data_IF_496091619182
#
_entry.id   IF_496091619182
#
_cell.length_a   1.000
_cell.length_b   1.000
_cell.length_c   1.000
_cell.angle_alpha   90.00
_cell.angle_beta   90.00
_cell.angle_gamma   90.00
#
_symmetry.space_group_name_H-M   'P 1'
#
loop_
_entity.id
_entity.type
_entity.pdbx_description
1 polymer ?
#
# COMPACT_ATOMS: atom_id res chain seq x y z
N UNK A 1 -7.54 -8.23 4.19
CA UNK A 1 -7.24 -7.78 2.58
C UNK A 1 -5.77 -7.35 2.29
N UNK A 2 -5.34 -7.27 1.38
CA UNK A 2 -3.90 -6.80 1.29
C UNK A 2 -3.36 -5.58 0.40
N UNK A 3 -3.21 -4.52 0.51
CA UNK A 3 -3.57 -3.62 -0.58
C UNK A 3 -1.79 -3.09 -0.19
N UNK A 4 -1.21 -3.33 -1.81
CA UNK A 4 0.04 -3.37 -2.78
C UNK A 4 0.47 -2.01 -3.18
N UNK A 5 1.58 -1.62 -3.43
CA UNK A 5 2.22 -0.40 -4.13
C UNK A 5 3.59 -1.07 -4.79
N UNK A 6 4.05 0.14 -5.03
CA UNK A 6 5.57 -0.18 -5.34
C UNK A 6 6.42 -0.34 -4.14
N UNK A 7 6.84 0.65 -3.32
CA UNK A 7 7.01 1.16 -2.22
C UNK A 7 6.78 0.63 -0.93
N UNK A 8 6.08 0.54 -0.46
CA UNK A 8 5.16 0.41 0.78
C UNK A 8 5.11 1.77 1.34
N UNK A 9 5.27 2.95 1.00
CA UNK A 9 5.72 4.11 1.22
C UNK A 9 3.99 5.06 0.85
N UNK A 10 3.69 5.32 0.47
CA UNK A 10 2.33 6.40 0.18
C UNK A 10 1.42 5.69 -0.35
N UNK A 11 1.07 5.41 -0.98
CA UNK A 11 -0.25 4.70 -1.51
C UNK A 11 -1.03 3.47 -0.45
N UNK A 12 0.02 2.64 -0.73
CA UNK A 12 -0.81 1.51 0.15
C UNK A 12 -0.54 1.24 1.66
N UNK A 13 -0.12 2.50 1.89
CA UNK A 13 0.01 2.47 3.61
C UNK A 13 -0.90 3.90 4.23
N UNK A 14 -0.88 5.00 3.27
CA UNK A 14 -2.46 5.83 3.25
C UNK A 14 -3.81 4.78 3.59
N UNK A 15 -3.64 3.68 2.32
CA UNK A 15 -5.06 3.26 2.59
C UNK A 15 -4.90 1.65 3.76
N UNK A 16 -4.08 1.38 4.16
CA UNK A 16 -3.75 0.51 5.53
C UNK A 16 -4.25 1.33 6.44
N UNK A 17 -4.02 2.58 6.63
CA UNK A 17 -4.58 3.44 7.98
C UNK A 17 -5.70 3.54 7.85
N UNK A 18 -6.27 4.54 6.66
CA UNK A 18 -7.98 4.44 6.27
C UNK A 18 -8.66 3.17 6.56
N UNK A 19 -8.19 1.93 6.23
CA UNK A 19 -8.67 0.72 6.40
C UNK A 19 -8.65 -0.13 7.61
N UNK A 20 -7.60 0.42 8.07
CA UNK A 20 -7.44 -0.04 9.65
C UNK A 20 -8.12 0.49 11.31
N UNK A 21 -8.58 1.82 10.65
CA UNK A 21 -8.80 3.00 11.18
C UNK A 21 -10.56 2.45 11.26
N UNK A 22 -11.10 1.97 10.13
CA UNK A 22 -12.22 1.21 9.79
C UNK A 22 -12.68 -0.21 10.69
N UNK A 23 -12.05 -0.59 11.08
CA UNK A 23 -11.51 -2.28 11.81
C UNK A 23 -11.07 -3.29 10.88
N UNK A 24 -10.58 -2.88 9.80
CA UNK A 24 -10.38 -3.94 8.67
C UNK A 24 -9.45 -4.46 9.07
N UNK A 25 -9.28 -6.02 8.80
CA UNK A 25 -7.89 -7.06 8.91
C UNK A 25 -7.32 -6.19 7.65
N UNK A 26 -5.91 -5.32 7.30
CA UNK A 26 -5.50 -5.12 6.54
C UNK A 26 -3.79 -5.44 6.69
N UNK A 27 -3.04 -5.80 5.62
CA UNK A 27 -2.09 -5.77 5.64
C UNK A 27 -1.42 -4.85 4.10
N UNK A 28 -0.74 -4.00 4.48
CA UNK A 28 0.01 -3.73 3.06
C UNK A 28 1.74 -3.47 2.47
N UNK A 29 2.12 -4.14 1.44
CA UNK A 29 3.09 -4.32 0.92
C UNK A 29 3.98 -3.55 -0.47
N UNK A 30 5.17 -3.62 -0.55
CA UNK A 30 5.71 -3.26 -1.47
C UNK A 30 6.19 -4.28 -2.85
N UNK A 31 5.78 -4.03 -3.96
CA UNK A 31 5.92 -4.60 -5.07
C UNK A 31 7.64 -4.59 -5.59
N UNK A 32 7.98 -3.24 -5.37
CA UNK A 32 9.40 -3.00 -6.26
C UNK A 32 10.42 -3.99 -5.42
N UNK A 33 11.79 -3.67 -5.69
CA UNK A 33 13.09 -4.01 -5.56
C UNK A 33 13.16 -3.42 -4.28
N UNK A 34 13.51 -1.79 -4.16
CA UNK A 34 13.86 -1.00 -3.16
C UNK A 34 12.75 -0.25 -2.40
N UNK A 35 13.10 0.34 -1.61
CA UNK A 35 12.44 1.97 -0.86
C UNK A 35 13.00 2.93 -1.34
N UNK A 36 12.40 3.65 -1.98
CA UNK A 36 12.94 5.02 -2.78
C UNK A 36 12.02 6.09 -2.20
N UNK A 37 13.05 7.37 -1.29
CA UNK A 37 12.31 8.16 -0.72
C UNK A 37 12.90 9.32 -1.65
N UNK A 38 12.26 10.65 -1.52
CA UNK A 38 12.92 12.25 -2.50
C UNK A 38 14.30 12.52 -1.77
N UNK A 39 15.08 12.70 -2.59
CA UNK A 39 16.66 12.88 -1.97
C UNK A 39 16.60 14.59 -3.02
N UNK A 40 17.71 15.18 -2.51
CA UNK A 40 17.80 16.49 -3.24
C UNK A 40 17.74 17.04 -4.47
N UNK A 41 17.97 16.32 -5.42
CA UNK A 41 17.42 16.16 -6.55
C UNK A 41 16.79 15.08 -7.07
N UNK A 42 15.89 15.51 -8.10
CA UNK A 42 15.15 14.18 -8.52
C UNK A 42 15.29 12.73 -9.10
N UNK A 43 16.85 12.95 -9.70
CA UNK A 43 17.38 12.06 -10.37
C UNK A 43 18.52 11.33 -9.31
N UNK A 44 18.54 11.53 -8.02
CA UNK A 44 19.20 11.57 -6.81
C UNK A 44 18.23 10.92 -5.93
N UNK A 45 17.88 9.62 -5.55
CA UNK A 45 16.71 9.47 -4.95
C UNK A 45 17.44 8.93 -3.06
N UNK A 46 17.28 8.89 -2.48
CA UNK A 46 17.77 7.59 -1.42
C UNK A 46 16.79 6.54 -1.61
N UNK A 47 17.81 5.49 -1.49
CA UNK A 47 17.57 4.40 -1.90
C UNK A 47 17.80 3.07 -0.52
N UNK A 48 17.01 2.86 -0.19
CA UNK A 48 16.99 1.32 1.16
C UNK A 48 16.35 0.75 0.83
N UNK A 49 16.36 -0.22 1.74
CA UNK A 49 16.33 -1.91 1.66
C UNK A 49 15.21 -2.67 2.09
N UNK A 50 14.14 -3.12 2.21
CA UNK A 50 13.10 -3.69 2.78
C UNK A 50 13.44 -3.71 4.18
N UNK A 51 14.29 -4.35 4.49
CA UNK A 51 14.92 -4.80 5.63
C UNK A 51 15.01 -3.35 6.71
N UNK A 52 15.15 -2.30 6.51
CA UNK A 52 15.56 -0.85 6.75
C UNK A 52 14.41 -0.57 7.40
N UNK A 53 14.26 -0.18 8.76
CA UNK A 53 12.88 0.43 9.42
C UNK A 53 12.26 2.00 9.21
N UNK A 54 11.27 1.73 9.14
CA UNK A 54 10.67 3.48 8.83
C UNK A 54 11.76 4.36 9.63
N UNK A 55 12.16 4.06 10.87
CA UNK A 55 12.73 4.81 11.98
C UNK A 55 14.14 4.84 11.29
N UNK A 56 14.94 3.57 11.24
CA UNK A 56 16.17 4.37 10.38
C UNK A 56 16.61 4.90 9.52
N UNK A 57 15.79 4.70 8.50
CA UNK A 57 15.60 5.70 7.42
C UNK A 57 15.30 7.14 7.83
N UNK A 58 14.24 7.34 8.67
CA UNK A 58 14.16 8.83 9.15
C UNK A 58 15.22 9.40 9.86
N UNK A 59 15.69 8.57 10.53
CA UNK A 59 17.26 8.90 11.22
C UNK A 59 18.39 8.99 10.08
N UNK A 60 18.84 8.31 9.46
CA UNK A 60 19.58 8.36 8.27
C UNK A 60 19.37 10.05 7.53
N UNK A 61 18.01 10.18 7.28
CA UNK A 61 17.93 11.37 6.54
C UNK A 61 17.88 12.30 7.43
N UNK A 62 17.79 12.73 8.21
CA UNK A 62 18.15 13.53 9.37
C UNK A 62 19.54 13.72 9.43
N UNK A 63 20.30 12.82 9.51
CA UNK A 63 21.86 13.02 9.96
C UNK A 63 22.69 13.09 8.71
N UNK A 64 22.15 12.85 7.24
CA UNK A 64 22.62 13.36 5.76
C UNK A 64 22.24 14.73 6.09
N UNK A 65 21.18 15.39 6.00
CA UNK A 65 20.69 16.62 5.52
C UNK A 65 19.28 17.05 6.94
N UNK A 66 19.65 17.35 7.34
CA UNK A 66 18.34 17.67 8.41
C UNK A 66 17.39 18.77 8.23
N UNK A 67 18.49 19.73 7.29
CA UNK A 67 17.65 21.65 7.29
C UNK A 67 16.80 21.16 6.06
N UNK A 68 17.48 20.81 4.89
CA UNK A 68 16.60 20.00 3.87
C UNK A 68 15.47 19.09 4.01
N UNK A 69 15.19 18.02 4.70
CA UNK A 69 14.41 17.22 4.97
C UNK A 69 13.57 17.99 5.81
N UNK A 70 13.77 18.73 6.80
CA UNK A 70 12.62 19.33 7.49
C UNK A 70 12.07 20.56 6.48
N UNK A 71 12.13 21.55 5.95
CA UNK A 71 12.18 22.88 5.37
C UNK A 71 11.50 22.00 3.93
N UNK A 72 12.11 21.16 2.43
CA UNK A 72 12.28 21.24 1.66
C UNK A 72 11.72 19.46 1.20
N UNK A 73 11.67 18.84 2.19
CA UNK A 73 11.69 17.22 1.97
C UNK A 73 10.15 17.10 1.56
N UNK A 74 9.37 17.49 1.21
CA UNK A 74 7.70 17.01 1.19
C UNK A 74 7.48 17.04 2.03
N UNK A 75 7.58 17.30 3.63
CA UNK A 75 6.54 16.59 4.68
C UNK A 75 6.88 14.89 5.25
N UNK A 76 8.62 14.09 4.33
CA UNK A 76 8.73 13.04 4.36
C UNK A 76 9.34 12.24 5.59
N UNK A 77 10.06 13.36 6.66
CA UNK A 77 9.66 13.09 7.95
C UNK A 77 9.04 12.83 8.52
N UNK A 78 7.57 13.71 8.62
CA UNK A 78 6.28 13.37 9.04
C UNK A 78 5.97 12.02 8.77
N UNK A 79 5.79 11.97 7.22
CA UNK A 79 4.93 10.43 6.25
C UNK A 79 5.63 9.25 7.09
N UNK A 80 7.32 9.28 7.21
CA UNK A 80 7.98 8.27 7.98
C UNK A 80 7.85 8.11 9.52
N UNK A 81 7.47 9.04 10.21
CA UNK A 81 7.08 9.02 11.93
C UNK A 81 5.59 8.98 11.66
N UNK A 82 4.78 8.90 11.09
CA UNK A 82 2.87 8.46 10.98
C UNK A 82 3.27 6.63 10.46
N UNK A 83 4.09 6.34 10.03
CA UNK A 83 4.40 5.22 9.31
C UNK A 83 4.76 4.01 10.18
N UNK A 84 5.58 4.76 11.35
CA UNK A 84 6.03 3.88 12.59
C UNK A 84 5.09 3.69 13.34
N UNK A 85 4.31 4.31 13.34
CA UNK A 85 2.73 3.74 14.24
C UNK A 85 2.32 2.95 14.09
N UNK A 86 1.75 2.58 12.07
CA UNK A 86 1.08 1.11 11.68
C UNK A 86 2.19 0.32 11.55
N UNK A 87 3.51 0.46 11.19
CA UNK A 87 4.31 -1.11 11.27
C UNK A 87 5.98 -0.16 11.29
N UNK A 88 6.81 -0.94 11.57
CA UNK A 88 8.18 -1.07 12.09
C UNK A 88 9.04 -0.61 10.65
N UNK A 89 8.86 -1.28 9.58
CA UNK A 89 9.32 -1.50 8.06
C UNK A 89 8.53 -1.58 7.44
N UNK A 90 8.68 -1.07 6.17
CA UNK A 90 8.54 -1.56 4.60
C UNK A 90 8.25 -2.91 4.45
N UNK A 91 6.91 -3.92 4.04
CA UNK A 91 7.17 -5.35 3.76
C UNK A 91 7.21 -5.54 2.31
N UNK A 92 8.05 -6.51 2.03
CA UNK A 92 8.23 -6.73 0.18
C UNK A 92 6.58 -7.94 -0.22
N UNK A 93 6.35 -7.56 -0.84
CA UNK A 93 4.84 -8.30 -1.23
C UNK A 93 5.84 -9.96 -1.77
N UNK A 94 6.60 -9.97 -2.33
CA UNK A 94 7.13 -11.43 -3.30
C UNK A 94 7.72 -12.29 -1.73
N UNK A 95 8.78 -11.35 -0.42
CA UNK A 95 9.12 -12.31 0.76
C UNK A 95 7.75 -13.03 1.33
N UNK A 96 6.69 -12.20 1.40
CA UNK A 96 5.66 -12.42 2.31
C UNK A 96 4.87 -13.96 1.68
N UNK A 97 4.70 -13.61 0.26
CA UNK A 97 4.05 -14.66 -0.39
C UNK A 97 5.28 -16.29 -0.21
N UNK A 98 6.76 -16.31 -0.30
CA UNK A 98 7.19 -17.47 0.00
C UNK A 98 7.25 -18.16 1.18
N UNK A 99 6.90 -16.75 2.17
CA UNK A 99 6.80 -17.48 3.31
C UNK A 99 5.28 -17.77 4.23
N UNK A 100 4.46 -17.26 3.11
CA UNK A 100 2.98 -18.26 3.23
C UNK A 100 2.86 -19.84 2.53
N UNK A 101 3.54 -19.60 1.15
CA UNK A 101 3.80 -20.77 0.63
C UNK A 101 4.75 -21.93 0.98
N UNK A 102 5.76 -21.45 1.88
CA UNK A 102 6.56 -22.00 2.73
C UNK A 102 5.82 -23.15 3.87
N UNK A 103 5.07 -22.77 4.03
CA UNK A 103 4.00 -23.43 5.62
C UNK A 103 2.85 -24.14 5.28
N UNK A 104 2.71 -23.69 4.29
CA UNK A 104 0.76 -24.38 3.30
C UNK A 104 0.67 -25.03 2.54
N UNK A 105 0.11 -26.19 2.11
CA UNK A 105 -0.33 -27.18 1.09
C UNK A 105 -0.68 -26.35 0.71
N UNK A 106 -0.67 -26.65 -1.02
CA UNK A 106 -1.04 -26.12 -1.58
C UNK A 106 -3.09 -26.07 -1.48
N UNK A 107 -3.51 -24.87 -1.00
CA UNK A 107 -4.81 -24.70 -0.99
C UNK A 107 -6.03 -24.65 -1.74
N UNK A 108 -5.61 -24.39 -3.41
CA UNK A 108 -6.44 -24.16 -4.26
C UNK A 108 -7.29 -22.94 -4.03
N UNK A 109 -6.68 -22.34 -2.59
CA UNK A 109 -7.80 -20.70 -2.50
C UNK A 109 -8.26 -19.82 -3.33
N UNK A 110 -9.07 -19.36 -3.76
CA UNK A 110 -9.29 -18.32 -4.97
C UNK A 110 -9.15 -17.00 -4.06
N UNK A 111 -8.21 -15.82 -5.10
CA UNK A 111 -7.59 -14.70 -4.34
C UNK A 111 -8.03 -13.71 -5.60
N UNK A 112 -8.88 -12.80 -4.97
CA UNK A 112 -9.13 -11.54 -6.35
C UNK A 112 -8.24 -11.07 -6.24
N UNK A 113 -7.70 -10.44 -7.10
CA UNK A 113 -6.66 -9.14 -7.20
C UNK A 113 -7.24 -8.36 -8.22
N UNK A 114 -7.67 -6.93 -7.40
CA UNK A 114 -8.04 -5.74 -8.31
C UNK A 114 -7.42 -4.67 -8.04
N UNK A 115 -6.78 -4.41 -9.49
CA UNK A 115 -5.94 -2.72 -9.50
C UNK A 115 -6.91 -1.56 -9.80
N UNK A 116 -6.31 -0.68 -8.86
CA UNK A 116 -7.09 0.50 -8.77
C UNK A 116 -5.92 1.85 -9.19
N UNK A 117 -5.94 2.47 -10.22
CA UNK A 117 -5.00 3.45 -10.44
C UNK A 117 -5.50 4.73 -8.89
N UNK A 118 -3.69 5.14 -8.95
CA UNK A 118 -4.12 5.66 -7.55
C UNK A 118 -2.37 6.95 -8.12
N UNK A 119 -3.05 8.17 -7.80
CA UNK A 119 -1.67 8.93 -8.18
C UNK A 119 -0.62 8.62 -7.20
N UNK A 120 0.58 9.12 -7.36
CA UNK A 120 1.66 9.12 -6.00
C UNK A 120 2.21 9.84 -5.55
N UNK A 121 1.05 10.79 -5.11
CA UNK A 121 1.13 11.71 -4.36
C UNK A 121 0.27 11.83 -2.97
N UNK A 122 0.56 12.84 -2.21
CA UNK A 122 -0.96 12.64 -1.18
C UNK A 122 -1.60 12.94 -0.79
N UNK A 123 -2.69 13.61 -1.97
CA UNK A 123 -3.58 13.58 -2.52
C UNK A 123 -4.35 12.70 -2.96
N UNK A 124 -3.61 12.46 -4.19
CA UNK A 124 -3.95 11.00 -4.93
C UNK A 124 -3.95 9.58 -3.68
N UNK A 125 -2.87 9.43 -2.99
CA UNK A 125 -2.95 8.58 -2.37
C UNK A 125 -3.92 8.46 -0.85
N UNK A 126 -4.63 10.08 -1.03
CA UNK A 126 -5.76 10.05 0.35
C UNK A 126 -6.94 9.77 -0.58
N UNK A 127 -7.13 9.82 -1.43
CA UNK A 127 -8.77 9.57 -2.57
C UNK A 127 -8.68 8.23 -2.59
N UNK A 128 -7.56 7.48 -3.03
CA UNK A 128 -7.28 6.28 -3.26
C UNK A 128 -7.61 5.47 -2.03
N UNK A 129 -7.34 6.03 -1.30
CA UNK A 129 -7.61 4.85 0.21
C UNK A 129 -9.03 5.16 0.75
N UNK A 130 -9.71 5.97 0.43
CA UNK A 130 -11.16 6.10 0.12
C UNK A 130 -11.78 5.33 -0.32
N UNK A 131 -11.20 5.30 -2.14
CA UNK A 131 -11.98 4.71 -2.78
C UNK A 131 -11.79 2.97 -2.13
N UNK A 132 -10.69 2.47 -2.14
CA UNK A 132 -10.29 1.45 -1.46
C UNK A 132 -10.88 1.17 -0.52
N UNK A 133 -11.53 2.00 0.71
CA UNK A 133 -12.01 1.78 1.52
C UNK A 133 -13.46 1.15 1.41
N UNK A 134 -13.71 1.84 0.38
CA UNK A 134 -15.63 1.72 0.07
C UNK A 134 -15.77 0.81 -0.81
N UNK A 135 -14.83 0.03 -1.52
CA UNK A 135 -14.42 -1.38 -2.15
C UNK A 135 -14.44 -2.43 -1.43
N UNK A 136 -13.37 -1.85 -0.24
CA UNK A 136 -13.66 -3.38 1.13
C UNK A 136 -14.89 -3.69 1.78
N UNK A 137 -15.27 -1.73 2.03
CA UNK A 137 -16.94 -2.19 2.45
C UNK A 137 -17.90 -3.32 1.54
N UNK A 138 -17.66 -2.79 0.67
CA UNK A 138 -18.76 -3.26 -0.66
C UNK A 138 -18.55 -4.97 -0.77
N UNK A 139 -17.05 -5.32 -0.58
CA UNK A 139 -16.99 -6.54 -0.60
C UNK A 139 -17.61 -7.78 0.77
N UNK A 140 -17.29 -6.84 2.24
CA UNK A 140 -17.85 -7.44 3.24
C UNK A 140 -19.20 -7.78 3.09
N UNK A 141 -20.01 -7.39 2.61
CA UNK A 141 -21.43 -7.25 2.10
C UNK A 141 -21.69 -8.18 0.95
N UNK A 142 -20.93 -8.69 0.39
CA UNK A 142 -21.60 -9.79 -0.69
C UNK A 142 -21.47 -11.33 0.15
N UNK A 143 -22.75 -11.58 -0.06
CA UNK A 143 -22.76 -12.86 0.70
C UNK A 143 -22.23 -14.00 -0.65
N UNK A 144 -22.35 -13.82 -1.60
CA UNK A 144 -21.68 -14.81 -3.04
C UNK A 144 -20.58 -13.93 -3.75
N UNK A 145 -19.92 -13.80 -3.28
CA UNK A 145 -17.69 -13.19 -3.85
C UNK A 145 -18.02 -13.50 -5.04
N UNK A 146 -18.18 -14.33 -5.77
CA UNK A 146 -17.52 -14.80 -7.19
C UNK A 146 -18.85 -14.54 -7.77
N UNK A 147 -20.22 -14.59 -8.09
CA UNK A 147 -21.39 -14.21 -8.61
C UNK A 147 -21.26 -12.68 -8.44
N UNK A 148 -20.75 -12.27 -7.33
CA UNK A 148 -21.32 -10.71 -7.36
C UNK A 148 -20.74 -9.34 -7.32
N UNK A 149 -19.14 -10.43 -7.16
CA UNK A 149 -18.16 -8.88 -7.27
C UNK A 149 -17.71 -8.33 -8.85
N UNK A 150 -18.09 -8.79 -10.07
CA UNK A 150 -18.24 -7.83 -11.16
C UNK A 150 -19.78 -6.93 -11.25
N UNK A 151 -20.34 -6.87 -10.43
CA UNK A 151 -21.45 -5.86 -10.51
C UNK A 151 -20.98 -5.13 -9.54
N UNK A 152 -20.28 -5.40 -8.59
CA UNK A 152 -19.93 -4.42 -7.28
C UNK A 152 -18.68 -3.63 -7.82
N UNK A 153 -17.99 -4.20 -8.46
CA UNK A 153 -16.84 -3.27 -8.96
C UNK A 153 -17.79 -2.70 -10.10
N UNK A 154 -18.39 -2.96 -11.27
CA UNK A 154 -19.04 -2.07 -12.41
C UNK A 154 -19.66 -0.95 -11.61
N UNK A 155 -20.69 -0.81 -10.15
CA UNK A 155 -21.14 0.15 -9.49
C UNK A 155 -20.20 1.12 -8.94
N UNK A 156 -19.42 0.95 -8.49
CA UNK A 156 -18.00 1.17 -8.19
C UNK A 156 -17.36 2.40 -9.18
N UNK A 157 -17.22 1.78 -10.35
CA UNK A 157 -16.17 2.39 -11.70
C UNK A 157 -17.42 3.38 -11.57
N UNK A 158 -19.10 3.23 -12.23
CA UNK A 158 -19.27 4.14 -12.66
C UNK A 158 -19.56 5.56 -11.48
N UNK A 159 -19.83 5.68 -10.37
CA UNK A 159 -19.59 6.31 -9.65
C UNK A 159 -18.48 6.81 -9.37
N UNK A 160 -17.01 6.18 -9.17
CA UNK A 160 -15.83 6.64 -9.44
C UNK A 160 -15.46 7.66 -10.40
N UNK A 161 -16.14 7.26 -11.33
CA UNK A 161 -15.28 7.53 -12.79
C UNK A 161 -13.83 7.00 -13.11
N UNK A 162 -14.10 5.66 -12.58
CA UNK A 162 -13.06 4.86 -12.76
C UNK A 162 -12.58 3.52 -13.46
N UNK A 163 -11.60 3.09 -14.30
CA UNK A 163 -11.75 1.37 -14.68
C UNK A 163 -10.67 0.75 -13.51
N UNK A 164 -11.75 -0.38 -13.68
CA UNK A 164 -10.52 -1.65 -12.23
C UNK A 164 -10.44 -2.68 -13.16
N UNK A 165 -8.45 -3.27 -13.13
CA UNK A 165 -8.47 -4.81 -14.05
C UNK A 165 -8.97 -5.38 -12.58
N UNK A 166 -9.61 -6.63 -12.76
CA UNK A 166 -10.09 -7.55 -12.11
C UNK A 166 -9.65 -9.18 -12.41
N UNK A 167 -8.62 -9.67 -11.23
CA UNK A 167 -8.39 -11.47 -11.46
C UNK A 167 -8.38 -12.12 -10.75
N UNK A 168 -8.79 -13.68 -11.14
CA UNK A 168 -8.81 -14.52 -9.58
C UNK A 168 -7.04 -15.23 -9.38
N UNK A 169 -6.18 -15.37 -8.53
CA UNK A 169 -5.15 -16.15 -8.65
C UNK A 169 -5.54 -17.22 -7.08
N UNK A 170 -4.93 -18.09 -7.44
CA UNK A 170 -4.88 -19.42 -6.46
C UNK A 170 -3.68 -19.38 -5.21
N UNK A 171 -3.71 -19.55 -4.13
CA UNK A 171 -2.73 -20.34 -3.26
C UNK A 171 -1.92 -21.96 -3.29
#
# INVERSE_FOLDING_TARGET
>A
FAVVCVRNVNRSMEAHGVLGNKGLDVRSFGAGSCVKLPGRRPHLPMVYDFASTYRQMRDDLVSKEREFYTRNGNGILHVLRRKERIRPSPERFRSARSALTSCSRETLQPVHVTNVEVEDDPEGATLGAFLLCELCQGLQQLADTEDQMGRMLLQVEQRAGKSFLHTVCFY
#
